data_IF_540797662941
#
_entry.id   IF_540797662941
#
_cell.length_a   1.000
_cell.length_b   1.000
_cell.length_c   1.000
_cell.angle_alpha   90.00
_cell.angle_beta   90.00
_cell.angle_gamma   90.00
#
_symmetry.space_group_name_H-M   'P 1'
#
loop_
_entity.id
_entity.type
_entity.pdbx_description
1 polymer ?
#
# COMPACT_ATOMS: atom_id res chain seq x y z
N UNK A 1 -18.71 -12.62 -0.78
CA UNK A 1 -18.68 -13.23 -1.64
C UNK A 1 -18.66 -14.47 -1.57
N UNK A 2 -18.66 -15.25 -1.92
CA UNK A 2 -17.89 -16.95 -2.21
C UNK A 2 -16.76 -17.23 -3.43
N UNK A 3 -15.87 -17.70 -2.58
CA UNK A 3 -14.52 -17.85 -3.25
C UNK A 3 -14.64 -19.25 -3.64
N UNK A 4 -14.90 -20.18 -4.90
CA UNK A 4 -14.92 -21.23 -5.07
C UNK A 4 -13.05 -21.74 -5.05
N UNK A 5 -12.70 -23.16 -4.90
CA UNK A 5 -11.95 -23.63 -5.05
C UNK A 5 -10.99 -23.07 -6.89
N UNK A 6 -9.66 -22.84 -6.93
CA UNK A 6 -9.45 -22.00 -8.20
C UNK A 6 -9.79 -20.74 -8.44
N UNK A 7 -10.56 -20.16 -7.44
CA UNK A 7 -11.11 -18.38 -8.18
C UNK A 7 -9.77 -17.03 -7.22
N UNK A 8 -9.14 -16.55 -8.03
CA UNK A 8 -8.47 -15.74 -7.57
C UNK A 8 -9.07 -14.40 -7.27
N UNK A 9 -8.84 -14.07 -6.04
CA UNK A 9 -9.74 -12.59 -5.54
C UNK A 9 -8.61 -11.37 -5.20
N UNK A 10 -9.19 -10.59 -5.61
CA UNK A 10 -8.10 -9.45 -5.40
C UNK A 10 -9.03 -8.19 -4.57
N UNK A 11 -8.48 -8.23 -3.40
CA UNK A 11 -9.69 -6.84 -2.27
C UNK A 11 -8.77 -5.78 -2.57
N UNK A 12 -9.59 -4.76 -2.82
CA UNK A 12 -8.94 -3.26 -2.39
C UNK A 12 -8.70 -3.30 -1.08
N UNK A 13 -7.28 -1.90 -0.70
CA UNK A 13 -7.12 -1.69 0.22
C UNK A 13 -8.58 -0.83 1.24
N UNK A 14 -8.29 -1.02 2.57
CA UNK A 14 -9.36 -0.32 3.51
C UNK A 14 -11.23 -1.67 3.37
N UNK A 15 -11.20 -2.55 2.66
CA UNK A 15 -12.51 -3.05 2.44
C UNK A 15 -12.79 -3.63 4.37
N UNK A 16 -14.54 -3.26 4.58
CA UNK A 16 -14.60 -4.50 5.99
C UNK A 16 -15.17 -5.27 4.75
N UNK A 17 -14.88 -6.71 6.15
CA UNK A 17 -14.97 -8.30 5.45
C UNK A 17 -14.97 -8.99 6.55
N UNK A 18 -15.91 -9.97 6.36
CA UNK A 18 -15.65 -11.54 7.32
C UNK A 18 -15.47 -12.74 6.70
N UNK A 19 -14.44 -13.79 6.89
CA UNK A 19 -14.29 -14.67 6.17
C UNK A 19 -15.42 -16.01 6.90
N UNK A 20 -15.74 -16.60 6.06
CA UNK A 20 -16.29 -17.86 6.61
C UNK A 20 -16.32 -18.84 5.83
N UNK A 21 -15.42 -20.23 6.30
CA UNK A 21 -15.09 -21.21 5.50
C UNK A 21 -16.10 -22.63 5.93
N UNK A 22 -17.00 -22.85 5.10
CA UNK A 22 -17.98 -23.94 5.03
C UNK A 22 -17.34 -25.34 4.71
N UNK A 23 -16.25 -25.25 4.13
CA UNK A 23 -15.80 -26.64 4.30
C UNK A 23 -14.01 -26.50 4.11
N UNK A 24 -13.54 -27.69 4.02
CA UNK A 24 -12.32 -28.02 4.85
C UNK A 24 -11.51 -27.55 3.11
N UNK A 25 -10.94 -26.21 3.82
CA UNK A 25 -10.45 -25.46 2.34
C UNK A 25 -8.94 -25.01 2.93
N UNK A 26 -7.93 -24.85 2.17
CA UNK A 26 -6.58 -24.03 1.65
C UNK A 26 -6.53 -22.91 1.10
N UNK A 27 -6.32 -21.93 1.56
CA UNK A 27 -5.97 -20.51 0.70
C UNK A 27 -4.74 -20.48 1.29
N UNK A 28 -4.34 -20.08 -0.24
CA UNK A 28 -3.19 -18.86 0.14
C UNK A 28 -2.95 -17.43 -0.42
N UNK A 29 -2.84 -16.28 0.00
CA UNK A 29 -2.48 -14.99 -0.28
C UNK A 29 -2.28 -14.35 0.42
N UNK A 30 -1.91 -12.85 0.37
CA UNK A 30 -0.82 -12.17 0.79
C UNK A 30 -1.17 -10.54 0.33
N UNK A 31 -0.70 -9.58 1.19
CA UNK A 31 -0.78 -8.21 1.34
C UNK A 31 0.33 -7.66 0.41
N UNK A 32 -0.17 -6.37 -0.61
CA UNK A 32 0.60 -5.97 -1.40
C UNK A 32 0.24 -4.57 -1.30
N UNK A 33 0.96 -3.09 -1.76
CA UNK A 33 0.60 -1.91 -1.55
C UNK A 33 0.87 -1.53 -3.09
N UNK A 34 -0.11 -0.34 -3.87
CA UNK A 34 -0.61 -0.30 -4.80
C UNK A 34 -0.34 1.07 -4.87
N UNK A 35 0.43 2.01 -6.10
CA UNK A 35 -0.08 3.11 -6.16
C UNK A 35 -1.07 3.94 -6.34
N UNK A 36 -2.08 3.08 -7.37
CA UNK A 36 -3.28 3.37 -7.95
C UNK A 36 -4.27 2.84 -6.81
N UNK A 37 -4.08 3.10 -5.56
CA UNK A 37 -5.04 2.52 -4.50
C UNK A 37 -4.33 3.71 -3.38
N UNK A 38 -3.44 3.77 -3.08
CA UNK A 38 -2.61 4.88 -1.81
C UNK A 38 -3.36 5.56 -1.37
N UNK A 39 -4.50 6.36 -2.00
CA UNK A 39 -5.00 7.22 -1.46
C UNK A 39 -5.63 6.30 0.02
N UNK A 40 -6.58 5.02 -0.78
CA UNK A 40 -7.43 4.60 -0.18
C UNK A 40 -6.37 4.06 1.12
N UNK A 41 -5.65 3.24 1.48
CA UNK A 41 -4.25 2.83 1.76
C UNK A 41 -4.01 4.03 3.05
N UNK A 42 -4.06 4.83 2.54
CA UNK A 42 -3.68 6.42 3.68
C UNK A 42 -4.84 6.44 4.63
N UNK A 43 -5.70 6.68 4.03
CA UNK A 43 -7.41 6.85 4.61
C UNK A 43 -7.73 5.84 5.67
N UNK A 44 -7.61 4.22 5.06
CA UNK A 44 -7.47 3.16 6.03
C UNK A 44 -5.93 3.57 7.39
N UNK A 45 -5.11 4.16 7.25
CA UNK A 45 -4.44 3.79 7.86
C UNK A 45 -3.84 5.36 9.18
N UNK A 46 -4.59 6.08 8.77
CA UNK A 46 -5.12 7.22 9.49
C UNK A 46 -6.19 6.67 10.26
N UNK A 47 -7.28 6.19 9.66
CA UNK A 47 -8.08 5.62 10.67
C UNK A 47 -8.32 5.07 11.89
N UNK A 48 -7.16 4.02 11.11
CA UNK A 48 -6.84 3.03 12.14
C UNK A 48 -5.92 3.32 13.14
N UNK A 49 -5.31 4.75 12.94
CA UNK A 49 -3.69 5.42 13.83
C UNK A 49 -4.93 6.18 14.96
N UNK A 50 -5.78 6.67 14.28
CA UNK A 50 -6.61 7.73 14.89
C UNK A 50 -7.56 7.06 15.69
N UNK A 51 -8.36 5.88 15.32
CA UNK A 51 -8.96 5.16 16.27
C UNK A 51 -8.61 4.15 17.73
N UNK A 52 -7.49 4.04 17.17
CA UNK A 52 -6.66 3.27 17.95
C UNK A 52 -6.88 1.24 17.67
N UNK A 53 -7.68 1.55 16.72
CA UNK A 53 -8.54 -0.05 16.58
C UNK A 53 -7.47 -0.81 15.40
N UNK A 54 -6.52 -2.03 15.69
CA UNK A 54 -6.13 -2.29 15.27
C UNK A 54 -6.95 -3.94 14.75
N UNK A 55 -7.63 -3.54 13.85
CA UNK A 55 -8.68 -4.83 13.08
C UNK A 55 -7.78 -5.66 12.13
N UNK A 56 -6.51 -4.98 11.99
CA UNK A 56 -5.76 -5.60 11.34
C UNK A 56 -5.40 -7.15 11.79
N UNK A 57 -5.46 -8.29 11.36
CA UNK A 57 -5.14 -10.06 11.86
C UNK A 57 -3.54 -10.06 11.94
N UNK A 58 -2.86 -9.06 11.53
CA UNK A 58 -1.41 -9.19 12.00
C UNK A 58 -0.78 -7.67 11.49
N UNK A 59 0.54 -7.90 12.45
CA UNK A 59 1.04 -6.28 12.30
C UNK A 59 1.90 -6.85 11.16
N UNK A 60 2.45 -6.14 9.93
CA UNK A 60 3.68 -5.90 9.45
C UNK A 60 4.88 -4.98 9.29
N UNK A 61 5.55 -5.73 10.02
CA UNK A 61 6.98 -4.83 10.20
C UNK A 61 7.75 -4.20 8.60
N UNK A 62 7.68 -4.63 7.94
CA UNK A 62 7.81 -4.90 6.77
C UNK A 62 7.49 -3.65 5.94
N UNK A 63 6.51 -3.03 6.17
CA UNK A 63 5.11 -2.67 5.64
C UNK A 63 5.95 -1.45 5.50
N UNK A 64 6.72 -1.00 6.25
CA UNK A 64 7.74 0.06 6.19
C UNK A 64 8.54 0.16 5.42
N UNK A 65 9.60 -0.87 4.89
CA UNK A 65 10.33 -1.02 4.13
C UNK A 65 9.97 -1.14 2.98
N UNK A 66 8.56 -1.53 2.73
CA UNK A 66 7.93 -1.57 1.29
C UNK A 66 7.83 0.41 1.11
N UNK A 67 7.15 0.71 1.80
CA UNK A 67 6.90 2.23 1.45
C UNK A 67 7.79 3.03 1.19
N UNK A 68 8.95 2.95 1.81
CA UNK A 68 10.37 3.47 1.87
C UNK A 68 10.66 3.27 0.62
N UNK A 69 10.96 1.71 0.16
CA UNK A 69 10.92 1.65 -1.35
C UNK A 69 10.24 2.17 -2.39
N UNK A 70 9.44 2.32 -2.28
CA UNK A 70 8.50 3.11 -3.03
C UNK A 70 8.73 4.65 -3.27
N UNK A 71 9.03 5.43 -2.33
CA UNK A 71 9.42 6.51 -2.15
C UNK A 71 10.87 6.87 -2.71
N UNK A 72 11.59 6.10 -2.73
CA UNK A 72 13.03 5.89 -3.24
C UNK A 72 12.97 5.69 -4.70
N UNK A 73 12.07 4.98 -5.05
CA UNK A 73 12.07 4.54 -6.11
C UNK A 73 11.33 5.56 -6.79
N UNK A 74 10.48 6.68 -6.72
CA UNK A 74 9.98 8.10 -7.03
C UNK A 74 11.06 9.00 -7.26
N UNK A 75 11.66 9.30 -5.55
CA UNK A 75 12.79 9.97 -5.82
C UNK A 75 14.10 9.64 -7.11
N UNK A 76 14.22 8.18 -7.26
CA UNK A 76 15.71 7.95 -8.13
C UNK A 76 14.65 8.24 -9.80
N UNK A 77 13.64 7.89 -10.02
CA UNK A 77 12.61 8.19 -11.11
C UNK A 77 12.39 9.83 -11.81
N UNK A 78 12.27 10.54 -10.49
CA UNK A 78 11.43 11.67 -10.69
C UNK A 78 12.48 13.10 -10.31
N UNK A 79 13.48 12.84 -9.31
CA UNK A 79 14.69 13.64 -9.28
C UNK A 79 16.12 13.22 -9.77
N UNK A 80 16.07 12.35 -9.63
CA UNK A 80 17.75 12.11 -9.70
C UNK A 80 17.65 11.43 -11.80
N UNK A 81 16.29 11.29 -12.27
CA UNK A 81 16.11 11.31 -13.23
C UNK A 81 17.04 9.87 -13.60
N UNK A 82 17.55 8.89 -13.00
CA UNK A 82 18.49 7.18 -13.22
C UNK A 82 17.27 6.68 -13.69
N UNK A 83 16.46 6.62 -13.77
CA UNK A 83 15.35 5.24 -14.46
C UNK A 83 14.96 5.72 -15.60
N UNK A 84 15.38 5.31 -16.66
CA UNK A 84 15.48 6.17 -18.26
C UNK A 84 14.34 5.14 -18.75
N UNK A 85 14.62 3.89 -18.71
CA UNK A 85 14.74 2.38 -19.78
C UNK A 85 13.81 1.17 -18.73
N UNK A 86 12.98 0.58 -19.27
CA UNK A 86 12.88 -1.13 -19.07
C UNK A 86 11.27 -1.06 -18.62
N UNK A 87 10.95 -2.39 -18.10
CA UNK A 87 9.70 -2.22 -17.70
C UNK A 87 9.45 -1.69 -16.45
N UNK A 88 9.83 -0.87 -15.93
CA UNK A 88 9.33 0.01 -14.95
C UNK A 88 9.03 1.34 -15.02
N UNK A 89 9.11 1.60 -15.97
CA UNK A 89 8.58 3.02 -17.14
C UNK A 89 6.81 3.34 -16.49
N UNK A 90 6.04 2.23 -17.26
CA UNK A 90 4.83 2.45 -16.54
C UNK A 90 4.69 2.71 -15.03
N UNK A 91 5.28 2.55 -13.86
CA UNK A 91 5.25 2.64 -12.56
C UNK A 91 5.41 3.97 -12.30
N UNK A 92 6.10 4.88 -13.20
CA UNK A 92 6.77 6.15 -12.74
C UNK A 92 5.04 7.02 -12.85
N UNK A 93 4.66 7.58 -12.08
CA UNK A 93 3.76 8.69 -12.29
C UNK A 93 3.89 9.73 -13.15
N UNK A 94 2.80 10.23 -13.88
CA UNK A 94 3.48 11.50 -14.63
C UNK A 94 2.32 12.52 -13.87
N UNK A 95 3.51 13.23 -12.97
CA UNK A 95 3.11 14.74 -12.48
C UNK A 95 2.13 15.76 -13.00
N UNK A 96 1.84 15.39 -14.51
CA UNK A 96 1.10 16.92 -15.15
C UNK A 96 -0.93 16.12 -15.09
N UNK A 97 -0.64 14.76 -14.54
CA UNK A 97 -1.92 14.47 -14.44
C UNK A 97 -2.27 14.59 -12.30
N UNK A 98 -3.72 15.13 -12.53
CA UNK A 98 -4.04 15.81 -10.93
C UNK A 98 -4.24 13.83 -10.35
N UNK A 99 -4.39 12.76 -10.93
CA UNK A 99 -4.31 11.65 -9.96
C UNK A 99 -3.45 11.52 -9.65
N UNK A 100 -2.17 10.55 -10.44
CA UNK A 100 -0.76 10.56 -9.89
C UNK A 100 0.28 10.94 -9.37
N UNK A 101 -0.56 12.96 -9.68
CA UNK A 101 0.34 13.75 -8.81
C UNK A 101 -0.15 13.68 -7.38
N UNK A 102 -1.41 13.78 -6.91
CA UNK A 102 -2.01 13.27 -5.69
C UNK A 102 -1.47 11.84 -4.95
N UNK A 103 -1.35 10.64 -5.92
CA UNK A 103 -1.11 9.90 -5.15
C UNK A 103 0.34 9.78 -4.83
N UNK A 104 1.46 10.44 -5.50
CA UNK A 104 2.60 10.83 -5.40
C UNK A 104 3.09 11.54 -3.96
N UNK A 105 1.63 13.08 -3.64
CA UNK A 105 1.92 13.74 -2.31
C UNK A 105 1.32 12.53 -1.30
N UNK A 106 0.30 11.80 -1.40
CA UNK A 106 -0.05 10.66 0.04
C UNK A 106 0.91 9.87 -0.03
N UNK A 107 1.82 9.41 -0.84
CA UNK A 107 3.21 8.56 -0.40
C UNK A 107 4.01 9.41 0.35
N UNK A 108 4.22 10.45 -0.21
CA UNK A 108 5.19 11.34 0.65
C UNK A 108 4.74 11.75 2.32
N UNK A 109 3.27 11.88 2.42
CA UNK A 109 2.70 12.18 3.47
C UNK A 109 2.83 10.99 4.24
N UNK A 110 2.61 9.72 3.97
CA UNK A 110 2.88 8.52 4.42
C UNK A 110 3.94 8.15 5.21
N UNK A 111 5.00 8.53 4.32
CA UNK A 111 6.63 8.35 4.79
C UNK A 111 6.76 8.77 5.69
N UNK A 112 6.26 10.33 5.96
CA UNK A 112 6.48 11.56 7.20
C UNK A 112 5.71 10.51 8.02
N UNK A 113 4.22 10.11 7.79
CA UNK A 113 3.49 9.67 9.11
C UNK A 113 4.46 8.49 9.49
N UNK A 114 4.83 7.50 8.89
CA UNK A 114 5.13 6.57 9.68
C UNK A 114 6.62 6.12 10.10
N UNK A 115 7.60 7.76 9.81
CA UNK A 115 8.41 8.16 10.65
C UNK A 115 8.22 8.64 12.04
N UNK A 116 6.83 9.61 12.01
CA UNK A 116 6.69 9.85 13.25
C UNK A 116 6.29 8.87 14.58
N UNK A 117 5.60 7.89 13.81
CA UNK A 117 5.04 6.38 14.32
C UNK A 117 6.14 5.55 14.74
N UNK A 118 7.27 6.02 14.61
CA UNK A 118 8.99 5.19 14.78
C UNK A 118 9.65 5.52 15.81
N UNK A 119 9.22 4.77 17.01
CA UNK A 119 10.52 4.90 18.59
C UNK A 119 11.62 4.75 17.93
N UNK A 120 12.30 4.29 16.87
CA UNK A 120 13.62 4.43 16.59
C UNK A 120 14.11 5.27 15.86
N UNK A 121 13.10 6.70 15.37
CA UNK A 121 13.66 7.51 14.79
C UNK A 121 13.50 8.69 15.64
N UNK A 122 13.36 9.19 16.84
CA UNK A 122 13.90 9.52 18.33
C UNK A 122 14.18 9.18 19.52
#
# INVERSE_FOLDING_TARGET
ILIFPIINSIMRPNPLYAIYTPENTVCQGGHFYATSTIQDTFSALVHTFICDVHITKTAYTESRFILAQMINFYHTALVKQTIIHGSTKPHIPDVTKQEPFMDLLVICSLGVLINVLSHKTY
#
